data_IF_157642165626
#
_entry.id   IF_157642165626
#
_cell.length_a   1.000
_cell.length_b   1.000
_cell.length_c   1.000
_cell.angle_alpha   90.00
_cell.angle_beta   90.00
_cell.angle_gamma   90.00
#
_symmetry.space_group_name_H-M   'P 1'
#
loop_
_entity.id
_entity.type
_entity.pdbx_description
1 polymer ?
#
# COMPACT_ATOMS: atom_id res chain seq x y z
N UNK A 1 13.84 -9.16 -19.25
CA UNK A 1 13.15 -8.96 -17.86
C UNK A 1 14.32 -7.62 -18.07
N UNK A 2 14.13 -6.51 -17.96
CA UNK A 2 14.92 -5.80 -17.15
C UNK A 2 15.19 -5.30 -15.82
N UNK A 3 16.61 -5.31 -15.43
CA UNK A 3 16.47 -5.27 -13.65
C UNK A 3 16.79 -3.96 -13.47
N UNK A 4 16.70 -2.92 -12.54
CA UNK A 4 17.88 -1.75 -11.98
C UNK A 4 17.40 -1.34 -10.46
N UNK A 5 18.28 -0.82 -10.47
CA UNK A 5 18.13 -0.85 -8.65
C UNK A 5 17.89 1.23 -7.85
N UNK A 6 16.98 1.20 -7.39
CA UNK A 6 16.95 2.45 -6.66
C UNK A 6 17.38 2.77 -5.27
N UNK A 7 18.24 2.99 -4.54
CA UNK A 7 18.57 3.46 -3.71
C UNK A 7 17.82 4.39 -2.64
N UNK A 8 17.15 4.03 -1.81
CA UNK A 8 16.58 4.96 -0.60
C UNK A 8 17.90 5.38 -0.01
N UNK A 9 17.93 6.63 -0.04
CA UNK A 9 19.13 7.41 0.92
C UNK A 9 18.51 8.46 1.98
N UNK A 10 18.71 8.38 3.42
CA UNK A 10 18.22 9.55 4.65
C UNK A 10 18.85 10.99 3.92
N UNK A 11 19.65 11.26 3.18
CA UNK A 11 20.11 12.17 2.50
C UNK A 11 19.14 12.77 1.22
N UNK A 12 18.40 11.82 0.72
CA UNK A 12 17.69 12.92 -0.31
C UNK A 12 16.19 13.12 0.21
N UNK A 13 16.39 14.43 0.58
CA UNK A 13 15.93 15.40 1.21
C UNK A 13 15.36 16.63 0.34
N UNK A 14 14.26 17.19 0.44
CA UNK A 14 13.86 18.46 -0.21
C UNK A 14 14.84 19.51 -0.18
N UNK A 15 15.53 20.49 -1.58
CA UNK A 15 16.16 21.49 -1.13
C UNK A 15 15.81 22.60 -0.03
N UNK A 16 16.66 23.03 1.25
CA UNK A 16 16.15 24.38 2.20
C UNK A 16 16.56 23.29 3.37
N UNK A 17 16.11 21.64 3.17
CA UNK A 17 16.48 21.10 4.63
C UNK A 17 17.39 20.26 4.83
N UNK A 18 17.37 19.98 6.20
CA UNK A 18 18.66 19.02 6.44
C UNK A 18 18.44 17.77 7.36
N UNK A 19 18.71 16.71 7.15
CA UNK A 19 18.44 15.69 7.76
C UNK A 19 18.92 15.88 9.43
N UNK A 20 17.68 15.68 10.38
CA UNK A 20 17.53 15.71 11.86
C UNK A 20 18.72 14.81 12.64
N UNK A 21 19.37 15.62 13.18
CA UNK A 21 20.46 14.73 14.35
C UNK A 21 19.37 13.90 14.72
N UNK A 22 20.14 12.50 14.94
CA UNK A 22 19.85 11.96 15.50
C UNK A 22 18.69 10.38 14.80
N UNK A 23 18.29 10.84 13.40
CA UNK A 23 17.31 10.02 12.71
C UNK A 23 18.27 8.80 11.89
N UNK A 24 17.76 7.73 11.95
CA UNK A 24 18.47 6.61 11.80
C UNK A 24 17.76 5.49 10.60
N UNK A 25 16.58 6.13 9.97
CA UNK A 25 16.17 5.65 9.16
C UNK A 25 15.47 6.15 8.02
N UNK A 26 15.35 5.31 7.08
CA UNK A 26 14.81 6.23 5.55
C UNK A 26 13.44 6.92 6.01
N UNK A 27 12.47 7.88 5.10
CA UNK A 27 11.93 8.34 5.13
C UNK A 27 10.68 7.72 4.81
N UNK A 28 10.46 6.48 4.79
CA UNK A 28 9.10 5.89 4.55
C UNK A 28 8.98 5.37 3.09
N UNK A 29 7.27 4.78 2.68
CA UNK A 29 7.39 4.39 1.56
C UNK A 29 7.43 5.30 0.09
N UNK A 30 6.81 6.49 0.49
CA UNK A 30 6.60 7.33 -0.51
C UNK A 30 7.91 7.93 -0.78
N UNK A 31 9.40 7.76 0.08
CA UNK A 31 10.53 8.46 -0.31
C UNK A 31 11.10 7.08 -1.20
N UNK A 32 10.95 6.16 -0.90
CA UNK A 32 11.19 4.57 -1.59
C UNK A 32 10.52 4.82 -2.66
N UNK A 33 9.09 5.39 -3.42
CA UNK A 33 8.86 5.36 -4.72
C UNK A 33 9.91 6.34 -5.36
N UNK A 34 9.78 7.40 -4.85
CA UNK A 34 10.44 8.62 -5.18
C UNK A 34 12.14 8.78 -5.42
N UNK A 35 12.55 7.75 -4.70
CA UNK A 35 13.95 6.94 -5.29
C UNK A 35 14.18 6.82 -6.51
N UNK A 36 12.92 6.18 -7.66
CA UNK A 36 12.56 5.42 -8.76
C UNK A 36 12.52 6.88 -9.82
N UNK A 37 12.22 8.32 -9.09
CA UNK A 37 11.90 9.33 -10.08
C UNK A 37 13.00 9.55 -11.62
N UNK A 38 14.06 9.05 -11.47
CA UNK A 38 14.69 9.31 -12.61
C UNK A 38 14.69 8.22 -13.46
N UNK A 39 14.02 7.11 -13.04
CA UNK A 39 13.82 5.92 -13.76
C UNK A 39 12.15 5.61 -14.09
N UNK A 40 11.50 5.83 -13.56
CA UNK A 40 10.28 5.55 -14.28
C UNK A 40 9.43 6.85 -14.46
N UNK A 41 9.28 6.44 -16.17
CA UNK A 41 8.71 7.32 -17.00
C UNK A 41 7.47 6.46 -17.67
N UNK A 42 6.86 5.98 -17.24
CA UNK A 42 5.68 4.70 -17.58
C UNK A 42 4.96 4.56 -16.64
N UNK A 43 3.23 4.36 -16.88
CA UNK A 43 2.74 3.75 -15.57
C UNK A 43 3.41 2.61 -15.01
N UNK A 44 3.03 2.47 -13.74
CA UNK A 44 3.83 1.64 -12.85
C UNK A 44 3.17 0.97 -11.84
N UNK A 45 3.72 -0.36 -11.49
CA UNK A 45 2.93 -0.79 -9.96
C UNK A 45 3.83 -0.56 -9.06
N UNK A 46 3.05 -0.49 -7.72
CA UNK A 46 4.41 -0.58 -6.73
C UNK A 46 3.47 -1.86 -5.54
N UNK A 47 4.77 -2.71 -5.10
CA UNK A 47 4.48 -3.85 -4.22
C UNK A 47 5.42 -3.78 -3.10
N UNK A 48 5.09 -4.29 -2.35
CA UNK A 48 6.15 -4.91 -1.18
C UNK A 48 7.23 -6.26 -1.76
N UNK A 49 8.28 -6.36 -1.38
CA UNK A 49 9.33 -7.24 -2.11
C UNK A 49 9.15 -8.42 -1.78
N UNK A 50 8.87 -8.59 -0.12
CA UNK A 50 8.69 -9.38 0.93
C UNK A 50 6.94 -10.07 0.91
N UNK A 51 6.36 -9.63 0.34
CA UNK A 51 4.76 -9.74 -0.29
C UNK A 51 4.40 -11.10 -1.09
N UNK A 52 3.68 -11.84 -1.09
CA UNK A 52 3.12 -12.77 -2.16
C UNK A 52 1.66 -12.06 -2.55
N UNK A 53 0.85 -11.39 -4.38
CA UNK A 53 0.31 -10.93 -4.18
C UNK A 53 -0.71 -11.72 -5.34
N UNK A 54 -1.02 -13.31 -5.31
CA UNK A 54 -1.13 -14.10 -6.41
C UNK A 54 -0.63 -13.94 -8.01
N UNK A 55 -1.64 -13.73 -8.97
CA UNK A 55 -1.51 -13.65 -10.17
C UNK A 55 -2.70 -12.64 -10.55
N UNK A 56 -3.93 -12.80 -10.37
CA UNK A 56 -5.03 -12.27 -10.62
C UNK A 56 -4.92 -10.77 -10.45
N UNK A 57 -4.32 -10.19 -9.26
CA UNK A 57 -4.14 -8.84 -9.22
C UNK A 57 -2.56 -8.15 -9.71
N UNK A 58 -1.89 -8.84 -10.24
CA UNK A 58 -0.90 -7.97 -10.67
C UNK A 58 -1.63 -8.25 -12.70
N UNK A 59 -2.57 -9.24 -13.23
CA UNK A 59 -3.22 -9.12 -13.99
C UNK A 59 -4.32 -7.87 -14.48
N UNK A 60 -5.08 -7.73 -13.28
CA UNK A 60 -6.00 -6.35 -13.34
C UNK A 60 -5.06 -5.35 -12.83
N UNK A 61 -4.07 -5.27 -12.73
CA UNK A 61 -3.38 -3.59 -12.42
C UNK A 61 -2.91 -3.48 -14.06
N UNK A 62 -2.31 -4.10 -14.49
CA UNK A 62 -1.53 -4.39 -15.76
C UNK A 62 -2.44 -4.26 -16.85
N UNK A 63 -4.11 -4.77 -16.85
CA UNK A 63 -4.66 -4.20 -17.69
C UNK A 63 -6.08 -2.84 -17.61
N UNK A 64 -5.30 -2.64 -16.40
CA UNK A 64 -6.20 -0.65 -15.92
C UNK A 64 -4.78 -0.33 -16.63
N UNK A 65 -3.52 0.19 -16.28
CA UNK A 65 -2.27 0.55 -16.43
C UNK A 65 -2.13 0.84 -17.62
N UNK A 66 -2.70 -0.37 -19.17
CA UNK A 66 -2.51 -0.36 -20.52
C UNK A 66 -3.42 0.96 -21.24
N UNK A 67 -4.82 1.04 -20.19
CA UNK A 67 -5.56 2.36 -20.45
C UNK A 67 -4.95 3.64 -20.41
N UNK A 68 -3.92 3.61 -19.75
CA UNK A 68 -3.38 5.19 -19.63
C UNK A 68 -3.05 5.56 -20.75
N UNK A 69 -3.29 6.75 -20.92
CA UNK A 69 -3.57 8.02 -21.63
C UNK A 69 -3.52 9.80 -21.04
N UNK A 70 -2.67 10.49 -21.29
CA UNK A 70 -2.16 11.82 -20.25
C UNK A 70 -3.48 12.38 -19.66
N UNK A 71 -4.14 12.57 -20.71
CA UNK A 71 -5.93 12.78 -19.85
C UNK A 71 -6.44 12.03 -18.64
N UNK A 72 -5.71 10.80 -18.65
CA UNK A 72 -6.16 9.95 -16.97
C UNK A 72 -4.98 10.17 -16.20
N UNK A 73 -3.96 11.17 -16.41
CA UNK A 73 -3.02 11.00 -15.30
C UNK A 73 -3.16 10.68 -13.79
N UNK A 74 -4.32 11.22 -13.41
CA UNK A 74 -4.77 11.53 -11.75
C UNK A 74 -6.04 9.97 -11.62
N UNK A 75 -5.46 8.96 -12.36
CA UNK A 75 -6.24 7.92 -12.51
C UNK A 75 -5.30 6.75 -12.10
N UNK A 76 -5.52 6.20 -10.86
CA UNK A 76 -5.16 5.03 -10.16
C UNK A 76 -5.78 4.11 -9.98
N UNK A 77 -5.51 3.16 -9.46
CA UNK A 77 -5.85 1.62 -8.85
C UNK A 77 -5.31 1.11 -7.97
N UNK A 78 -5.76 0.26 -7.06
CA UNK A 78 -5.63 -0.69 -6.32
C UNK A 78 -5.95 -1.85 -6.11
N UNK A 79 -4.98 -3.09 -6.03
CA UNK A 79 -5.72 -4.52 -5.53
C UNK A 79 -6.16 -4.30 -4.47
N UNK A 80 -7.29 -4.39 -4.32
CA UNK A 80 -8.46 -5.18 -3.27
C UNK A 80 -8.58 -6.21 -3.01
N UNK A 81 -7.87 -6.72 -1.99
CA UNK A 81 -8.02 -8.25 -1.60
C UNK A 81 -9.34 -8.28 -0.67
N UNK A 82 -9.69 -9.53 -0.36
CA UNK A 82 -10.95 -9.56 -0.16
C UNK A 82 -10.28 -10.43 1.56
N UNK A 83 -10.86 -9.52 2.69
CA UNK A 83 -10.03 -9.46 3.90
C UNK A 83 -9.86 -11.20 4.74
N UNK A 84 -10.97 -12.00 4.29
CA UNK A 84 -10.42 -13.24 4.60
C UNK A 84 -9.53 -14.04 4.10
N UNK A 85 -8.84 -13.55 2.92
CA UNK A 85 -8.03 -14.21 1.95
C UNK A 85 -6.90 -13.57 2.43
N UNK A 86 -6.42 -12.70 4.01
CA UNK A 86 -5.15 -12.05 4.25
C UNK A 86 -5.02 -12.08 5.68
N UNK A 87 -5.86 -13.00 6.36
CA UNK A 87 -5.68 -13.61 7.87
C UNK A 87 -4.73 -14.55 8.25
N UNK A 88 -4.15 -14.48 9.25
CA UNK A 88 -3.20 -15.49 9.49
C UNK A 88 -4.50 -16.52 10.91
N UNK A 89 -3.75 -17.27 11.00
CA UNK A 89 -4.34 -18.39 11.82
C UNK A 89 -3.78 -17.97 13.44
N UNK A 90 -2.66 -17.57 13.34
CA UNK A 90 -1.79 -17.15 14.48
C UNK A 90 -1.87 -15.93 15.35
N UNK A 91 -3.01 -15.31 14.86
CA UNK A 91 -3.05 -14.26 15.29
C UNK A 91 -3.80 -13.09 15.24
N UNK A 92 -4.22 -11.63 15.55
CA UNK A 92 -4.33 -10.85 15.00
C UNK A 92 -3.79 -10.05 13.67
N UNK A 93 -4.38 -9.45 12.45
CA UNK A 93 -3.36 -8.64 12.13
C UNK A 93 -3.91 -7.27 11.82
N UNK A 94 -3.41 -6.19 11.21
CA UNK A 94 -3.58 -5.31 11.10
C UNK A 94 -3.63 -4.81 9.34
N UNK A 95 -4.99 -4.45 9.08
CA UNK A 95 -5.22 -3.97 7.03
C UNK A 95 -6.18 -2.56 7.58
N UNK A 96 -5.41 -1.90 6.05
CA UNK A 96 -6.43 -0.84 5.22
C UNK A 96 -8.01 -1.21 5.26
N UNK A 97 -9.05 -1.14 5.71
CA UNK A 97 -10.31 -1.89 5.29
C UNK A 97 -10.97 -0.55 4.27
N UNK A 98 -10.93 -0.94 3.18
CA UNK A 98 -11.10 0.24 2.26
C UNK A 98 -13.21 0.62 2.00
N UNK A 99 -12.98 1.63 1.95
CA UNK A 99 -14.20 2.22 1.80
C UNK A 99 -14.44 2.66 0.21
N UNK A 100 -15.66 1.75 -0.05
CA UNK A 100 -15.81 1.54 -1.82
C UNK A 100 -17.13 2.34 -2.26
N UNK A 101 -17.16 3.31 -2.86
CA UNK A 101 -18.37 3.47 -3.55
C UNK A 101 -19.33 2.36 -4.54
N UNK A 102 -20.41 3.23 -5.16
CA UNK A 102 -21.15 2.05 -6.23
C UNK A 102 -20.27 1.86 -7.45
N UNK A 103 -19.48 2.66 -7.55
CA UNK A 103 -18.71 2.59 -8.98
C UNK A 103 -17.37 2.01 -8.73
N UNK A 104 -17.36 1.38 -7.51
CA UNK A 104 -15.82 1.01 -7.32
C UNK A 104 -14.83 1.45 -7.02
N UNK A 105 -14.97 3.15 -6.82
CA UNK A 105 -14.36 3.83 -6.60
C UNK A 105 -13.35 4.22 -4.92
N UNK A 106 -12.41 4.33 -4.25
CA UNK A 106 -12.22 4.32 -3.29
C UNK A 106 -12.18 5.73 -2.60
N UNK A 107 -13.09 5.64 -1.22
CA UNK A 107 -13.40 7.14 -0.89
C UNK A 107 -12.76 7.15 0.62
N UNK A 108 -12.24 6.12 1.17
CA UNK A 108 -11.10 6.08 2.07
C UNK A 108 -10.76 4.89 2.44
N UNK A 109 -10.00 4.80 3.19
CA UNK A 109 -8.95 3.40 4.41
C UNK A 109 -9.30 3.87 5.65
N UNK A 110 -9.96 3.03 6.52
CA UNK A 110 -9.88 2.81 7.67
C UNK A 110 -8.68 1.76 8.46
N UNK A 111 -7.53 2.18 9.00
CA UNK A 111 -6.73 0.85 9.33
C UNK A 111 -7.32 0.57 10.37
N UNK A 112 -7.81 -0.32 10.54
CA UNK A 112 -8.28 -1.50 11.86
C UNK A 112 -7.08 -2.51 11.95
N UNK A 113 -6.78 -2.31 13.51
CA UNK A 113 -5.47 -3.58 14.28
C UNK A 113 -6.47 -4.70 14.67
N UNK A 114 -5.46 -5.29 14.89
CA UNK A 114 -6.58 -6.88 15.74
C UNK A 114 -7.45 -7.27 15.17
N UNK A 115 -7.10 -7.27 14.19
CA UNK A 115 -8.65 -8.58 12.95
C UNK A 115 -8.40 -9.32 13.22
N UNK A 116 -8.68 -10.61 13.92
CA UNK A 116 -8.57 -12.57 14.24
C UNK A 116 -9.62 -12.97 13.30
N UNK A 117 -9.35 -14.27 13.02
CA UNK A 117 -10.09 -15.28 12.67
C UNK A 117 -10.79 -15.64 13.48
N UNK A 118 -12.04 -15.77 13.44
CA UNK A 118 -13.22 -16.56 14.14
C UNK A 118 -13.86 -17.43 13.30
N UNK A 119 -14.89 -18.45 14.41
CA UNK A 119 -15.50 -19.84 13.69
C UNK A 119 -16.28 -19.59 12.45
N UNK A 120 -17.02 -18.09 13.06
CA UNK A 120 -18.15 -17.32 12.13
C UNK A 120 -17.42 -16.36 11.06
N UNK A 121 -16.45 -16.56 10.71
CA UNK A 121 -15.64 -15.18 9.93
C UNK A 121 -14.88 -14.56 10.66
N UNK A 122 -14.64 -13.19 10.51
CA UNK A 122 -13.42 -12.27 11.58
C UNK A 122 -14.14 -11.43 12.20
N UNK A 123 -13.10 -10.82 13.10
CA UNK A 123 -13.84 -9.72 13.92
C UNK A 123 -12.41 -8.88 14.40
N UNK A 124 -12.85 -7.69 14.97
CA UNK A 124 -11.49 -7.24 15.99
C UNK A 124 -11.80 -7.53 17.22
N UNK A 125 -10.77 -7.71 17.79
CA UNK A 125 -10.45 -7.71 19.02
C UNK A 125 -9.85 -6.45 20.21
N UNK A 126 -10.53 -5.83 20.84
CA UNK A 126 -10.23 -5.35 21.59
C UNK A 126 -10.64 -5.00 22.69
N UNK A 127 -10.29 -5.31 23.70
CA UNK A 127 -10.15 -5.29 25.13
C UNK A 127 -10.64 -6.46 25.87
N UNK A 128 -10.57 -7.65 24.92
CA UNK A 128 -11.17 -9.00 25.44
C UNK A 128 -12.69 -9.08 24.78
N UNK A 129 -12.83 -8.12 23.85
CA UNK A 129 -14.16 -7.61 23.35
C UNK A 129 -14.31 -8.53 21.48
N UNK A 130 -15.10 -9.01 21.11
CA UNK A 130 -14.98 -9.30 19.54
C UNK A 130 -16.23 -8.85 18.89
N UNK A 131 -15.88 -7.63 18.13
CA UNK A 131 -16.63 -6.85 17.05
C UNK A 131 -16.45 -7.58 15.99
N UNK A 132 -17.87 -8.42 15.15
CA UNK A 132 -17.86 -8.72 13.98
C UNK A 132 -17.25 -7.59 12.93
N UNK A 133 -16.77 -8.14 11.70
CA UNK A 133 -16.08 -7.21 10.59
C UNK A 133 -16.71 -8.11 9.62
N UNK A 134 -17.03 -7.62 8.46
CA UNK A 134 -17.61 -8.61 7.44
C UNK A 134 -15.92 -8.97 6.35
N UNK A 135 -16.02 -10.50 6.39
CA UNK A 135 -14.80 -10.94 5.83
C UNK A 135 -14.28 -10.89 4.18
N UNK A 136 -15.84 -10.24 3.95
CA UNK A 136 -15.64 -9.86 2.59
C UNK A 136 -15.34 -8.68 2.03
N UNK A 137 -15.23 -7.89 2.93
CA UNK A 137 -14.83 -6.34 3.25
C UNK A 137 -13.04 -6.25 1.97
N UNK A 138 -13.14 -5.25 1.03
CA UNK A 138 -11.74 -5.22 0.49
C UNK A 138 -10.56 -4.72 1.28
N UNK A 139 -9.70 -5.04 1.34
CA UNK A 139 -8.30 -4.56 2.31
C UNK A 139 -7.47 -4.11 1.12
N UNK A 140 -6.74 -3.01 1.99
CA UNK A 140 -5.19 -2.43 1.03
C UNK A 140 -4.38 -3.79 1.74
N UNK A 141 -3.22 -4.44 0.56
CA UNK A 141 -2.34 -4.97 0.89
C UNK A 141 -0.78 -4.05 0.07
N UNK A 142 -1.18 -2.97 0.15
CA UNK A 142 0.02 -1.93 -0.55
C UNK A 142 0.36 -2.27 -1.99
N UNK A 143 -0.96 -2.61 -2.80
CA UNK A 143 -0.29 -3.07 -4.30
C UNK A 143 -1.09 -1.46 -5.05
N UNK A 144 0.01 -1.03 -5.42
CA UNK A 144 -1.28 -0.01 -6.17
C UNK A 144 -0.57 -0.12 -8.03
N UNK A 145 -1.42 0.66 -8.28
CA UNK A 145 -0.96 1.02 -10.19
C UNK A 145 -1.11 2.53 -10.26
N UNK A 146 -0.29 2.98 -10.58
CA UNK A 146 -0.48 4.61 -10.66
C UNK A 146 0.40 5.18 -11.71
N UNK A 147 0.46 6.16 -12.63
CA UNK A 147 0.77 6.72 -13.48
C UNK A 147 2.44 7.62 -13.10
N UNK A 148 3.32 7.90 -14.35
CA UNK A 148 4.38 8.40 -13.79
C UNK A 148 4.00 10.02 -13.77
N UNK A 149 2.76 10.45 -13.67
CA UNK A 149 2.91 11.91 -13.20
C UNK A 149 2.81 12.03 -11.54
N UNK A 150 1.85 11.10 -10.89
CA UNK A 150 2.34 10.72 -9.55
C UNK A 150 3.63 10.51 -9.12
N UNK A 151 4.74 10.40 -9.67
CA UNK A 151 6.45 11.02 -9.22
C UNK A 151 6.38 12.40 -9.54
N UNK A 152 5.92 13.09 -9.79
CA UNK A 152 5.69 14.54 -9.10
C UNK A 152 4.92 15.51 -8.45
N UNK A 153 3.66 14.35 -7.94
CA UNK A 153 3.17 14.69 -6.87
C UNK A 153 3.58 14.44 -5.51
N UNK A 154 4.68 13.08 -5.56
CA UNK A 154 5.30 12.36 -4.60
C UNK A 154 6.84 13.45 -4.21
N UNK A 155 7.05 14.58 -5.31
CA UNK A 155 8.15 15.03 -4.98
C UNK A 155 7.60 16.50 -4.53
N UNK A 156 6.30 16.85 -4.73
CA UNK A 156 5.89 18.35 -4.18
C UNK A 156 5.03 17.80 -2.88
N UNK A 157 4.73 16.68 -2.55
CA UNK A 157 4.26 15.82 -1.39
C UNK A 157 5.02 15.58 -0.50
N UNK A 158 6.45 15.51 -0.47
CA UNK A 158 7.71 15.23 0.08
C UNK A 158 7.87 16.68 0.77
N UNK A 159 8.33 17.70 0.11
CA UNK A 159 8.39 18.69 0.55
C UNK A 159 7.03 19.68 0.99
N UNK A 160 5.89 19.14 1.17
CA UNK A 160 4.80 19.92 2.39
C UNK A 160 5.24 18.80 3.61
N UNK A 161 5.49 17.38 2.97
CA UNK A 161 5.56 16.28 4.60
C UNK A 161 6.82 17.27 5.44
N UNK A 162 7.84 18.06 4.87
CA UNK A 162 9.03 18.64 5.79
C UNK A 162 8.97 19.77 6.41
N UNK A 163 7.88 20.48 5.48
CA UNK A 163 7.26 21.55 6.21
C UNK A 163 6.46 21.70 7.67
N UNK A 164 5.99 20.56 7.69
CA UNK A 164 4.77 19.96 8.30
C UNK A 164 5.02 18.95 9.46
N UNK A 165 6.47 18.60 9.44
CA UNK A 165 6.94 17.19 10.42
C UNK A 165 7.11 17.36 11.62
N UNK A 166 6.77 19.16 12.00
CA UNK A 166 7.69 19.73 13.52
C UNK A 166 7.31 18.91 14.39
N UNK A 167 8.64 18.20 15.64
CA UNK A 167 8.14 18.05 16.99
C UNK A 167 8.11 16.31 16.48
N UNK A 168 8.68 15.90 14.98
CA UNK A 168 8.39 14.56 14.90
C UNK A 168 9.13 13.70 14.00
N UNK A 169 10.47 14.99 13.80
CA UNK A 169 11.44 14.85 12.76
C UNK A 169 12.27 13.14 12.85
N UNK A 170 12.62 12.75 14.34
CA UNK A 170 13.58 11.19 14.18
C UNK A 170 12.49 10.33 13.75
N UNK A 171 11.00 10.47 13.64
CA UNK A 171 10.38 9.02 13.36
C UNK A 171 9.34 9.46 12.77
N UNK A 172 9.22 10.25 11.52
CA UNK A 172 8.25 10.84 10.94
C UNK A 172 8.73 9.90 10.12
N UNK A 173 7.51 9.11 8.74
CA UNK A 173 7.31 8.61 8.25
C UNK A 173 6.63 9.43 6.57
N UNK A 174 6.89 9.33 5.66
CA UNK A 174 6.56 10.05 4.61
C UNK A 174 5.86 8.61 3.71
N UNK A 175 4.33 8.17 3.93
CA UNK A 175 4.08 6.79 3.71
C UNK A 175 3.08 6.92 2.48
N UNK A 176 3.28 6.03 1.43
CA UNK A 176 2.70 5.86 0.56
C UNK A 176 0.82 6.17 0.03
N UNK A 177 0.54 4.95 1.26
CA UNK A 177 -1.05 4.82 1.20
C UNK A 177 -1.78 6.23 1.96
N UNK A 178 -0.69 6.63 3.18
CA UNK A 178 -1.44 8.28 3.42
C UNK A 178 -1.36 9.32 2.69
N UNK A 179 -0.47 9.64 1.74
CA UNK A 179 -0.30 10.76 1.09
C UNK A 179 -1.50 10.35 -0.31
N UNK A 180 -1.72 8.96 -0.55
CA UNK A 180 -2.65 8.89 -2.10
C UNK A 180 -3.63 8.90 -1.13
N UNK A 181 -4.17 9.10 0.37
CA UNK A 181 -5.49 9.23 0.98
C UNK A 181 -5.54 10.53 1.06
N UNK A 182 -4.82 11.25 0.82
CA UNK A 182 -4.40 13.42 1.22
C UNK A 182 -4.98 13.73 0.11
N UNK A 183 -4.56 13.04 -1.37
CA UNK A 183 -4.50 13.14 -2.99
C UNK A 183 -6.20 13.28 -2.54
N UNK A 184 -6.48 11.43 -2.19
CA UNK A 184 -7.96 11.44 -2.87
C UNK A 184 -9.07 12.31 -1.88
N UNK A 185 -9.20 12.82 -0.69
CA UNK A 185 -9.56 13.47 0.46
C UNK A 185 -9.50 14.81 -0.78
N UNK A 186 -8.51 15.72 -1.56
CA UNK A 186 -8.55 16.81 -2.12
C UNK A 186 -9.00 16.93 -3.39
N UNK A 187 -9.75 15.24 -3.92
CA UNK A 187 -10.13 15.31 -4.90
C UNK A 187 -8.77 15.43 -6.20
N UNK A 188 -8.33 15.57 -5.67
CA UNK A 188 -6.75 15.27 -6.74
C UNK A 188 -6.48 14.17 -7.62
N UNK A 189 -7.03 12.86 -7.18
CA UNK A 189 -6.90 11.93 -7.90
C UNK A 189 -8.08 11.17 -7.86
N UNK A 190 -8.31 9.96 -8.48
CA UNK A 190 -9.23 8.46 -8.08
C UNK A 190 -8.47 7.66 -8.44
N UNK A 191 -9.03 6.60 -7.28
CA UNK A 191 -8.39 5.56 -6.99
C UNK A 191 -9.46 4.30 -7.27
N UNK A 192 -9.55 3.18 -8.23
CA UNK A 192 -9.91 2.43 -8.74
C UNK A 192 -9.76 0.63 -7.80
N UNK A 193 -10.66 0.64 -6.94
CA UNK A 193 -10.46 -0.51 -6.30
C UNK A 193 -10.77 -1.96 -7.01
N UNK A 194 -9.40 -2.88 -7.70
CA UNK A 194 -9.84 -3.95 -8.12
C UNK A 194 -9.77 -4.63 -7.54
N UNK A 195 -11.03 -5.41 -7.01
CA UNK A 195 -11.02 -6.84 -6.03
C UNK A 195 -10.48 -7.93 -6.37
N UNK A 196 -9.55 -8.34 -6.20
CA UNK A 196 -9.30 -10.16 -6.39
C UNK A 196 -9.46 -11.18 -5.47
N UNK A 197 -9.96 -12.07 -6.01
CA UNK A 197 -9.99 -13.18 -4.87
C UNK A 197 -8.43 -14.25 -4.67
N UNK A 198 -7.56 -13.61 -5.34
CA UNK A 198 -5.90 -14.52 -4.71
C UNK A 198 -6.10 -14.04 -3.29
N UNK A 199 -5.49 -14.78 -2.83
CA UNK A 199 -4.90 -15.03 -1.49
C UNK A 199 -3.75 -14.13 -1.60
N UNK A 200 -3.48 -13.35 -0.85
CA UNK A 200 -1.84 -12.46 -0.19
C UNK A 200 -1.42 -13.30 0.70
N UNK A 201 -0.13 -13.87 0.66
CA UNK A 201 0.85 -13.87 2.04
C UNK A 201 1.89 -13.29 2.16
N UNK A 202 2.06 -13.01 3.55
CA UNK A 202 2.95 -12.15 4.47
C UNK A 202 3.77 -12.79 5.43
N UNK A 203 4.81 -12.92 5.85
CA UNK A 203 5.18 -13.40 6.71
C UNK A 203 5.16 -12.41 8.21
N UNK A 204 3.65 -12.23 8.34
CA UNK A 204 3.47 -11.52 9.95
C UNK A 204 3.47 -12.19 11.42
N UNK A 205 3.71 -13.64 11.35
CA UNK A 205 4.28 -14.18 12.24
C UNK A 205 5.13 -15.60 11.86
N UNK A 206 6.27 -15.99 12.67
CA UNK A 206 6.74 -16.75 12.41
C UNK A 206 6.41 -18.25 12.10
N UNK A 207 5.59 -18.62 12.59
CA UNK A 207 4.70 -19.67 12.65
C UNK A 207 3.93 -19.58 11.51
N UNK A 208 3.45 -18.73 10.46
CA UNK A 208 2.55 -18.32 9.36
C UNK A 208 3.88 -19.14 7.99
N UNK A 209 5.15 -19.20 8.05
CA UNK A 209 5.93 -19.82 7.15
C UNK A 209 6.48 -20.79 6.32
N UNK A 210 5.87 -21.93 7.28
CA UNK A 210 5.34 -22.78 6.52
C UNK A 210 4.52 -23.27 5.80
N UNK A 211 3.48 -22.77 6.32
CA UNK A 211 1.53 -22.49 4.99
C UNK A 211 2.51 -21.42 3.75
N UNK A 212 3.27 -20.52 3.96
CA UNK A 212 3.12 -19.91 2.79
C UNK A 212 4.06 -20.77 1.85
N UNK A 213 5.09 -21.17 2.58
CA UNK A 213 6.49 -22.22 1.71
C UNK A 213 5.64 -23.23 0.46
N UNK A 214 4.58 -23.82 1.74
CA UNK A 214 4.15 -25.13 1.27
C UNK A 214 2.99 -24.34 -0.04
N UNK A 215 1.96 -23.39 0.33
CA UNK A 215 1.64 -22.41 -0.77
C UNK A 215 2.05 -22.13 -1.92
N UNK A 216 2.78 -21.75 -1.87
CA UNK A 216 4.06 -21.10 -3.40
C UNK A 216 4.70 -22.15 -3.53
N UNK A 217 5.09 -23.18 -3.02
CA UNK A 217 5.91 -24.79 -3.87
C UNK A 217 4.69 -25.38 -4.71
N UNK A 218 3.46 -25.52 -4.45
CA UNK A 218 2.00 -25.82 -5.11
C UNK A 218 1.34 -24.69 -6.17
N UNK A 219 2.21 -23.77 -6.36
CA UNK A 219 1.59 -22.67 -7.16
C UNK A 219 2.59 -22.64 -8.44
N UNK A 220 3.87 -23.48 -8.45
CA UNK A 220 4.81 -22.80 -9.28
C UNK A 220 4.66 -24.23 -9.86
#
# INVERSE_FOLDING_TARGET
MEIGYAFQEMSDIPHGFSVPKGRKKPWGTGQAVLACKDIVKEPFAVINADDYYGKEAFVKIHEFLQDYTPDRANAFCMAGFILKNTLSENGGVTRGVCKVDSDGFLTGVDETSNIVKTADGAAVEADGNLSPIDELSNVSMNMWGLTPEFISMLEEGFSVFFENMEGNEEKAEYLLPIYIDELLQEDLVSVKVLETADRWFGVTYKEDKPVVVLSLIHIL
#
